data_IF_520211177236
#
_entry.id   IF_520211177236
#
_cell.length_a   1.000
_cell.length_b   1.000
_cell.length_c   1.000
_cell.angle_alpha   90.00
_cell.angle_beta   90.00
_cell.angle_gamma   90.00
#
_symmetry.space_group_name_H-M   'P 1'
#
loop_
_entity.id
_entity.type
_entity.pdbx_description
1 polymer ?
#
# COMPACT_ATOMS: atom_id res chain seq x y z
N UNK A 1 11.06 46.02 15.30
CA UNK A 1 10.04 44.58 15.08
C UNK A 1 11.02 43.82 14.18
N UNK A 2 11.70 42.74 14.72
CA UNK A 2 12.55 41.62 14.55
C UNK A 2 11.45 40.80 13.38
N UNK A 3 11.31 41.01 12.40
CA UNK A 3 11.05 39.70 11.58
C UNK A 3 12.30 38.62 11.44
N UNK A 4 11.83 37.68 12.12
CA UNK A 4 13.60 36.78 11.93
C UNK A 4 13.20 36.30 10.14
N UNK A 5 14.46 36.97 9.99
CA UNK A 5 14.48 36.56 8.14
C UNK A 5 14.02 35.53 7.58
N UNK A 6 13.02 35.47 7.23
CA UNK A 6 12.39 34.39 6.01
C UNK A 6 13.40 34.25 5.26
N UNK A 7 13.84 32.90 4.53
CA UNK A 7 14.83 32.56 3.88
C UNK A 7 14.34 32.46 2.80
N UNK A 8 15.29 32.77 1.72
CA UNK A 8 14.28 32.91 0.01
C UNK A 8 14.28 31.71 -0.26
N UNK A 9 13.91 31.23 -1.16
CA UNK A 9 13.86 29.49 -2.00
C UNK A 9 15.09 29.19 -2.07
N UNK A 10 16.10 29.69 -2.83
CA UNK A 10 17.38 29.33 -2.90
C UNK A 10 18.25 28.69 -1.52
N UNK A 11 17.88 29.72 -0.57
CA UNK A 11 18.35 29.27 1.17
C UNK A 11 17.52 28.07 1.42
N UNK A 12 16.65 27.96 1.54
CA UNK A 12 15.89 26.69 1.97
C UNK A 12 16.84 25.61 1.53
N UNK A 13 16.21 25.68 -0.15
CA UNK A 13 16.82 24.32 -0.93
C UNK A 13 18.28 24.25 -0.45
N UNK A 14 19.21 25.09 -0.16
CA UNK A 14 20.72 24.95 0.00
C UNK A 14 20.47 24.41 1.31
N UNK A 15 19.90 24.83 2.08
CA UNK A 15 20.05 24.35 3.95
C UNK A 15 19.37 23.04 4.23
N UNK A 16 18.41 22.22 2.99
CA UNK A 16 17.92 20.78 2.64
C UNK A 16 18.95 20.34 2.65
N UNK A 17 19.60 20.65 1.31
CA UNK A 17 20.95 19.94 0.95
C UNK A 17 22.14 19.50 1.54
N UNK A 18 21.98 20.65 2.43
CA UNK A 18 23.38 20.77 3.53
C UNK A 18 22.75 19.56 4.69
N UNK A 19 21.43 19.36 5.14
CA UNK A 19 20.97 18.85 5.72
C UNK A 19 20.85 16.88 5.25
N UNK A 20 20.31 17.03 3.77
CA UNK A 20 20.83 15.27 2.99
C UNK A 20 22.47 14.91 3.63
N UNK A 21 23.14 15.69 2.86
CA UNK A 21 24.25 15.52 3.29
C UNK A 21 24.88 15.39 4.96
N UNK A 22 24.12 15.70 5.57
CA UNK A 22 24.45 14.91 7.57
C UNK A 22 23.10 13.99 7.78
N UNK A 23 22.31 13.83 6.92
CA UNK A 23 21.41 12.74 7.16
C UNK A 23 20.68 13.15 8.21
N UNK A 24 20.29 14.38 8.65
CA UNK A 24 19.33 15.12 9.48
C UNK A 24 17.45 15.19 8.63
N UNK A 25 17.13 14.31 7.98
CA UNK A 25 16.15 14.23 7.53
C UNK A 25 15.13 15.11 8.23
N UNK A 26 14.33 15.05 9.52
CA UNK A 26 13.90 15.97 9.80
C UNK A 26 14.12 17.58 9.50
N UNK A 27 15.31 18.08 9.31
CA UNK A 27 15.75 19.37 9.01
C UNK A 27 15.79 19.41 7.72
N UNK A 28 15.70 18.57 6.55
CA UNK A 28 15.46 18.56 5.51
C UNK A 28 14.17 18.57 4.92
N UNK A 29 13.13 17.85 6.10
CA UNK A 29 12.06 18.09 5.88
C UNK A 29 11.36 19.33 6.17
N UNK A 30 11.75 20.31 7.41
CA UNK A 30 11.66 21.79 8.21
C UNK A 30 11.96 22.16 6.79
N UNK A 31 13.16 22.30 6.15
CA UNK A 31 13.26 23.30 5.18
C UNK A 31 12.54 23.01 3.49
N UNK A 32 12.27 21.85 3.56
CA UNK A 32 11.31 22.03 1.90
C UNK A 32 10.23 21.97 2.32
N UNK A 33 9.43 21.78 3.27
CA UNK A 33 8.23 21.41 3.72
C UNK A 33 8.08 23.57 4.14
N UNK A 34 8.74 24.58 4.79
CA UNK A 34 9.15 25.78 4.23
C UNK A 34 9.24 26.55 3.38
N UNK A 35 9.75 26.11 2.33
CA UNK A 35 9.64 26.24 0.85
C UNK A 35 8.59 25.87 0.17
N UNK A 36 8.25 24.81 0.27
CA UNK A 36 6.61 24.60 -0.67
C UNK A 36 5.70 25.62 0.11
N UNK A 37 5.68 25.97 1.14
CA UNK A 37 4.62 26.48 2.01
C UNK A 37 4.35 28.65 1.40
N UNK A 38 6.08 28.61 1.16
CA UNK A 38 6.45 29.94 1.03
C UNK A 38 6.22 30.54 -0.67
N UNK A 39 6.83 29.71 -1.58
CA UNK A 39 7.43 29.45 -2.75
C UNK A 39 6.55 28.79 -3.83
N UNK A 40 5.89 27.50 -3.74
CA UNK A 40 4.93 27.07 -4.61
C UNK A 40 3.80 27.41 -4.74
N UNK A 41 3.44 27.76 -5.57
CA UNK A 41 1.95 28.47 -6.12
C UNK A 41 1.41 27.73 -7.74
N UNK A 42 0.24 27.50 -7.92
CA UNK A 42 0.27 27.18 -9.42
C UNK A 42 0.42 27.67 -10.39
N UNK A 43 1.73 28.60 -10.13
CA UNK A 43 1.99 29.36 -11.73
C UNK A 43 3.59 29.21 -11.13
N UNK A 44 4.22 28.74 -9.93
CA UNK A 44 5.63 28.37 -9.61
C UNK A 44 5.71 26.73 -9.05
N UNK A 45 5.26 25.88 -9.52
CA UNK A 45 5.93 24.49 -9.42
C UNK A 45 7.44 24.13 -8.44
N UNK A 46 7.21 23.11 -8.14
CA UNK A 46 8.79 22.42 -7.37
C UNK A 46 9.43 21.79 -8.97
N UNK A 47 10.41 22.34 -8.99
CA UNK A 47 11.70 21.46 -10.04
C UNK A 47 11.66 19.84 -9.53
N UNK A 48 12.38 19.05 -10.40
CA UNK A 48 12.62 17.86 -10.30
C UNK A 48 13.37 17.85 -8.95
N UNK A 49 14.31 18.14 -9.04
CA UNK A 49 15.15 18.25 -7.22
C UNK A 49 14.53 18.77 -6.75
N UNK A 50 13.90 19.64 -5.89
CA UNK A 50 13.20 19.93 -5.03
C UNK A 50 12.13 19.02 -5.12
N UNK A 51 11.50 18.50 -5.42
CA UNK A 51 10.38 16.90 -5.51
C UNK A 51 11.25 16.47 -5.11
N UNK A 52 12.01 15.63 -5.52
CA UNK A 52 13.26 14.80 -5.07
C UNK A 52 13.32 14.78 -3.68
N UNK A 53 13.92 16.27 -3.59
CA UNK A 53 14.70 16.25 -2.10
C UNK A 53 13.66 16.62 -0.95
N UNK A 54 12.21 17.03 -1.27
CA UNK A 54 11.09 16.84 -0.50
C UNK A 54 10.90 15.39 0.47
N UNK A 55 10.82 14.93 -0.84
CA UNK A 55 10.31 13.18 -0.58
C UNK A 55 11.79 12.23 0.20
N UNK A 56 12.47 12.53 -0.59
CA UNK A 56 14.00 12.08 0.12
C UNK A 56 14.24 12.61 1.99
N UNK A 57 13.69 13.54 2.09
CA UNK A 57 13.33 13.88 3.46
C UNK A 57 12.50 13.28 4.45
N UNK A 58 11.02 13.36 4.04
CA UNK A 58 9.59 12.76 4.07
C UNK A 58 10.06 11.66 4.55
N UNK A 59 10.53 10.48 3.24
CA UNK A 59 10.82 9.59 3.24
C UNK A 59 11.47 8.40 4.48
N UNK A 60 12.71 9.42 4.61
CA UNK A 60 13.58 8.50 5.44
C UNK A 60 12.86 9.29 7.02
N UNK A 61 12.30 10.21 7.18
CA UNK A 61 11.68 10.01 8.92
C UNK A 61 10.21 9.03 8.61
N UNK A 62 9.61 8.58 7.75
CA UNK A 62 8.48 7.95 8.02
C UNK A 62 8.88 6.73 7.95
N UNK A 63 10.20 6.13 7.26
CA UNK A 63 10.54 5.24 7.49
C UNK A 63 11.76 4.49 8.17
N UNK A 64 12.14 5.13 9.34
CA UNK A 64 12.94 5.07 10.09
C UNK A 64 11.73 4.78 11.89
N UNK A 65 10.61 5.53 11.31
CA UNK A 65 9.28 5.43 12.42
C UNK A 65 8.85 3.66 12.15
N UNK A 66 8.41 3.78 10.84
CA UNK A 66 7.83 2.63 10.54
C UNK A 66 8.87 1.09 11.00
N UNK A 67 9.62 1.61 11.35
CA UNK A 67 10.84 0.47 11.15
C UNK A 67 10.92 0.32 12.66
N UNK A 68 10.67 1.04 13.41
CA UNK A 68 10.67 1.12 14.88
C UNK A 68 9.24 0.74 15.70
N UNK A 69 8.27 0.81 14.42
CA UNK A 69 6.64 0.76 15.12
C UNK A 69 7.13 -1.03 14.84
N UNK A 70 7.42 -1.79 13.80
CA UNK A 70 7.39 -2.76 13.34
C UNK A 70 8.28 -3.59 13.93
N UNK A 71 9.07 -3.47 14.70
CA UNK A 71 10.03 -4.11 15.77
C UNK A 71 9.34 -4.05 17.01
N UNK A 72 9.17 -2.62 17.51
CA UNK A 72 7.90 -2.76 18.80
C UNK A 72 6.28 -3.74 19.06
N UNK A 73 5.91 -3.74 17.43
CA UNK A 73 4.73 -4.43 17.57
C UNK A 73 5.28 -5.94 17.24
N UNK A 74 6.73 -6.48 16.63
CA UNK A 74 6.33 -7.72 16.46
C UNK A 74 6.68 -8.19 18.57
N UNK A 75 7.55 -7.36 19.24
CA UNK A 75 7.48 -7.29 20.53
C UNK A 75 6.09 -7.38 21.59
N UNK A 76 5.62 -6.61 20.57
CA UNK A 76 4.09 -6.90 21.60
C UNK A 76 3.39 -8.25 20.94
N UNK A 77 3.60 -8.96 20.00
CA UNK A 77 3.15 -10.37 19.34
C UNK A 77 3.80 -10.96 20.00
N UNK A 78 5.11 -11.20 20.27
CA UNK A 78 5.72 -12.36 21.06
C UNK A 78 5.62 -12.47 22.23
N UNK A 79 4.04 -13.05 22.69
CA UNK A 79 4.08 -13.49 24.25
C UNK A 79 4.55 -14.37 24.93
N UNK A 80 5.41 -15.51 24.23
CA UNK A 80 5.84 -16.50 24.60
C UNK A 80 6.51 -16.26 26.22
N UNK A 81 5.95 -16.90 27.39
CA UNK A 81 6.71 -17.02 28.82
C UNK A 81 6.78 -15.71 29.40
N UNK A 82 5.85 -14.47 29.01
CA UNK A 82 5.36 -13.24 29.62
C UNK A 82 4.04 -13.78 30.52
N UNK A 83 4.38 -12.85 31.73
CA UNK A 83 2.68 -13.04 32.81
C UNK A 83 2.32 -12.06 32.33
N UNK A 84 1.07 -11.58 32.13
CA UNK A 84 0.48 -10.61 31.77
C UNK A 84 0.63 -9.47 33.02
N UNK A 85 0.71 -8.21 32.08
CA UNK A 85 1.44 -7.33 33.48
C UNK A 85 2.24 -5.88 32.78
N UNK A 86 2.30 -4.65 33.79
CA UNK A 86 2.73 -3.34 33.31
C UNK A 86 3.87 -3.61 32.35
N UNK A 87 4.89 -4.29 32.26
CA UNK A 87 5.26 -4.29 30.90
C UNK A 87 5.00 -4.28 29.39
N UNK A 88 3.87 -5.09 29.61
CA UNK A 88 2.69 -5.02 28.03
C UNK A 88 2.42 -3.89 27.79
N UNK A 89 1.59 -3.20 28.90
CA UNK A 89 0.69 -2.47 28.75
C UNK A 89 1.93 -1.43 28.51
N UNK A 90 3.28 -1.01 29.02
CA UNK A 90 4.31 0.08 28.66
C UNK A 90 4.71 -0.26 26.75
N UNK A 91 4.92 -1.40 26.41
CA UNK A 91 5.34 -1.97 24.89
C UNK A 91 4.23 -1.13 24.05
N UNK A 92 2.46 -1.62 24.36
CA UNK A 92 1.54 -0.96 23.57
C UNK A 92 1.44 0.63 23.82
N UNK A 93 1.85 1.28 24.83
CA UNK A 93 1.62 2.62 25.03
C UNK A 93 2.75 3.07 24.17
N UNK A 94 3.89 2.58 24.34
CA UNK A 94 5.34 2.88 23.22
C UNK A 94 4.52 3.02 21.51
N UNK A 95 4.42 1.77 21.40
CA UNK A 95 3.86 1.64 19.91
C UNK A 95 2.84 2.50 19.76
N UNK A 96 1.58 3.23 20.53
CA UNK A 96 0.83 4.03 20.26
C UNK A 96 1.31 5.24 20.11
N UNK A 97 2.39 5.68 20.63
CA UNK A 97 3.24 6.72 20.61
C UNK A 97 3.86 6.74 19.02
N UNK A 98 4.33 5.53 18.88
CA UNK A 98 5.12 5.86 17.07
C UNK A 98 4.06 6.14 16.33
N UNK A 99 2.77 5.12 16.43
CA UNK A 99 1.52 6.00 15.81
C UNK A 99 1.04 7.07 15.38
N UNK A 100 1.29 7.53 16.44
CA UNK A 100 0.80 8.78 16.59
C UNK A 100 1.95 10.17 15.84
N UNK A 101 3.16 9.28 15.70
CA UNK A 101 4.41 9.83 15.23
C UNK A 101 4.40 9.93 13.43
N UNK A 102 4.42 8.11 13.35
CA UNK A 102 3.64 8.12 11.61
C UNK A 102 2.70 8.77 11.44
N UNK A 103 1.48 9.07 12.31
CA UNK A 103 0.32 9.68 11.43
C UNK A 103 0.29 11.29 11.22
N UNK A 104 1.46 11.90 12.03
CA UNK A 104 2.00 13.30 11.96
C UNK A 104 2.21 13.60 10.79
N UNK A 105 3.31 12.66 10.34
CA UNK A 105 3.99 12.54 9.29
C UNK A 105 3.48 12.72 8.13
N UNK A 106 2.72 11.32 7.94
CA UNK A 106 1.80 11.24 7.03
C UNK A 106 0.95 12.23 6.81
N UNK A 107 0.06 13.14 7.68
CA UNK A 107 -0.90 13.58 7.70
C UNK A 107 -0.35 15.21 6.93
N UNK A 108 0.85 15.60 7.34
CA UNK A 108 1.81 16.49 7.05
C UNK A 108 2.10 17.05 5.64
N UNK A 109 2.26 15.81 4.67
CA UNK A 109 2.70 15.56 3.43
C UNK A 109 1.36 15.45 3.17
N UNK A 110 0.73 14.76 3.56
CA UNK A 110 -0.95 14.45 2.53
C UNK A 110 -1.56 16.29 2.44
N UNK A 111 -1.57 16.66 3.46
CA UNK A 111 -1.84 18.14 3.42
C UNK A 111 -1.38 19.30 1.84
N UNK A 112 -0.17 18.83 2.43
CA UNK A 112 0.77 19.85 1.42
C UNK A 112 0.58 19.51 0.04
N UNK A 113 0.65 17.53 -0.53
CA UNK A 113 0.05 17.09 -1.56
C UNK A 113 -1.37 17.52 -2.32
N UNK A 114 -2.48 17.47 -1.20
CA UNK A 114 -3.29 18.19 -1.62
C UNK A 114 -3.99 19.76 -1.62
N UNK A 115 -3.11 20.23 -0.88
CA UNK A 115 -3.44 21.97 -0.85
C UNK A 115 -2.74 22.84 -1.78
N UNK A 116 -1.13 22.06 -1.88
CA UNK A 116 -0.59 22.81 -2.94
C UNK A 116 0.44 21.64 -4.11
N UNK A 117 0.79 20.51 -3.94
CA UNK A 117 1.78 19.97 -5.25
C UNK A 117 0.77 19.79 -5.97
N UNK A 118 -0.41 18.82 -5.98
CA UNK A 118 -1.16 18.47 -7.03
C UNK A 118 -1.57 19.50 -7.92
N UNK A 119 -2.36 20.91 -7.37
CA UNK A 119 -2.82 21.88 -7.51
C UNK A 119 -1.71 22.34 -8.29
N UNK A 120 -0.61 22.37 -7.53
CA UNK A 120 1.08 23.19 -8.93
C UNK A 120 1.35 22.41 -10.15
N UNK A 121 0.65 21.11 -10.25
CA UNK A 121 1.17 20.53 -10.55
C UNK A 121 0.76 20.58 -12.71
N UNK A 122 0.07 21.46 -12.64
CA UNK A 122 -0.20 22.06 -14.21
C UNK A 122 -0.83 21.33 -14.66
N UNK A 123 -0.36 21.42 -15.94
CA UNK A 123 0.35 20.18 -17.30
C UNK A 123 1.08 18.91 -17.53
N UNK A 124 1.82 19.21 -16.23
CA UNK A 124 3.06 18.12 -16.31
C UNK A 124 2.70 17.18 -15.82
N UNK A 125 2.22 15.88 -16.59
CA UNK A 125 2.04 14.35 -16.41
C UNK A 125 2.95 13.82 -15.54
N UNK A 126 3.95 14.08 -15.67
CA UNK A 126 5.23 13.58 -14.47
C UNK A 126 4.71 14.25 -13.07
N UNK A 127 4.71 15.03 -12.96
CA UNK A 127 4.69 15.72 -11.95
C UNK A 127 3.48 15.53 -10.84
N UNK A 128 2.10 14.87 -12.11
CA UNK A 128 1.04 14.70 -11.51
C UNK A 128 1.08 12.72 -11.12
N UNK A 129 1.61 12.16 -12.36
CA UNK A 129 2.22 11.20 -11.69
C UNK A 129 3.05 11.21 -10.40
N UNK A 130 3.76 11.60 -10.15
CA UNK A 130 4.65 11.22 -9.34
C UNK A 130 3.80 12.05 -8.02
N UNK A 131 2.76 13.12 -8.14
CA UNK A 131 2.02 13.40 -6.85
C UNK A 131 1.44 12.69 -6.25
N UNK A 132 0.33 11.82 -7.31
CA UNK A 132 -0.79 10.65 -6.47
C UNK A 132 0.26 9.72 -6.09
N UNK A 133 1.15 9.11 -6.88
CA UNK A 133 2.33 8.25 -6.31
C UNK A 133 2.47 8.17 -5.13
N UNK A 134 3.09 9.80 -4.81
CA UNK A 134 3.35 9.61 -3.38
C UNK A 134 2.27 9.85 -2.44
N UNK A 135 1.04 10.21 -2.76
CA UNK A 135 0.00 10.44 -1.61
C UNK A 135 -0.54 9.21 -1.47
N UNK A 136 -0.38 8.00 -2.54
CA UNK A 136 -1.12 6.74 -2.35
C UNK A 136 0.13 5.61 -1.60
N UNK A 137 1.33 6.42 -1.32
CA UNK A 137 2.30 5.71 -0.21
C UNK A 137 2.13 6.31 0.73
N UNK A 138 1.86 7.28 1.04
CA UNK A 138 1.49 7.95 2.71
C UNK A 138 0.32 7.34 3.17
N UNK A 139 -0.82 7.45 2.12
CA UNK A 139 -2.07 6.68 2.50
C UNK A 139 -2.07 4.89 3.23
N UNK A 140 -1.03 4.77 2.27
CA UNK A 140 -0.90 3.20 2.14
C UNK A 140 0.30 3.06 3.92
N UNK A 141 1.31 3.46 4.08
CA UNK A 141 1.89 4.27 5.28
C UNK A 141 0.73 4.03 6.33
N UNK A 142 -0.58 5.11 6.25
CA UNK A 142 -2.08 4.84 7.21
C UNK A 142 -2.45 3.86 7.54
N UNK A 143 -3.00 3.29 6.30
CA UNK A 143 -3.38 1.71 6.06
C UNK A 143 -2.15 0.80 6.93
N UNK A 144 -0.60 0.67 6.85
CA UNK A 144 -0.12 0.35 7.56
C UNK A 144 -0.72 -0.20 9.01
N UNK A 145 -0.54 1.36 9.92
CA UNK A 145 -0.56 1.33 11.63
C UNK A 145 -1.80 1.12 11.62
N UNK A 146 -3.12 1.62 10.87
CA UNK A 146 -4.21 1.21 10.85
C UNK A 146 -4.83 -0.03 10.66
N UNK A 147 -4.72 -1.32 10.90
CA UNK A 147 -4.87 -2.50 10.63
C UNK A 147 -6.37 -2.75 11.01
N UNK A 148 -7.17 -3.50 9.38
CA UNK A 148 -8.65 -3.09 9.77
C UNK A 148 -9.37 -2.02 9.41
N UNK A 149 -8.64 -0.90 9.32
CA UNK A 149 -9.26 0.35 8.42
C UNK A 149 -9.75 0.01 7.10
N UNK A 150 -10.85 -0.31 6.72
CA UNK A 150 -10.73 -0.48 5.32
C UNK A 150 -10.97 1.08 4.75
N UNK A 151 -10.96 1.74 5.35
CA UNK A 151 -11.21 3.26 4.57
C UNK A 151 -10.00 4.06 4.45
N UNK A 152 -8.98 3.46 5.14
CA UNK A 152 -7.25 4.12 5.06
C UNK A 152 -6.85 2.95 3.33
N UNK A 153 -7.54 1.97 3.28
CA UNK A 153 -7.04 1.36 2.52
C UNK A 153 -7.36 1.51 0.88
N UNK A 154 -9.09 2.17 1.25
CA UNK A 154 -9.46 2.23 -0.08
C UNK A 154 -9.11 3.58 -0.76
N UNK A 155 -8.59 4.50 0.43
CA UNK A 155 -7.69 5.52 -0.09
C UNK A 155 -6.50 5.51 -0.62
N UNK A 156 -5.22 4.72 -0.42
CA UNK A 156 -4.31 4.71 -0.89
C UNK A 156 -4.37 3.83 -2.47
N UNK A 157 -5.58 2.77 -2.63
CA UNK A 157 -5.86 2.37 -3.62
C UNK A 157 -6.63 3.44 -4.62
N UNK A 158 -7.21 4.00 -4.40
CA UNK A 158 -8.12 5.35 -5.10
C UNK A 158 -6.83 5.92 -5.95
N UNK A 159 -5.92 6.70 -5.14
CA UNK A 159 -4.45 7.75 -5.18
C UNK A 159 -3.62 6.97 -6.07
N UNK A 160 -3.17 5.29 -6.27
CA UNK A 160 -2.53 4.38 -6.96
C UNK A 160 -3.03 4.56 -8.28
N UNK A 161 -4.50 4.46 -8.09
CA UNK A 161 -5.40 4.45 -9.31
C UNK A 161 -5.17 5.60 -9.95
N UNK A 162 -5.48 6.30 -9.26
CA UNK A 162 -5.70 8.02 -10.29
C UNK A 162 -3.98 8.56 -10.71
N UNK A 163 -2.99 7.88 -10.01
CA UNK A 163 -1.56 7.96 -11.15
C UNK A 163 -1.05 7.25 -12.02
N UNK A 164 -1.88 5.48 -11.70
CA UNK A 164 -2.26 4.55 -13.07
C UNK A 164 -2.87 4.96 -14.13
N UNK A 165 -4.10 5.50 -14.54
CA UNK A 165 -4.80 6.23 -14.87
C UNK A 165 -4.05 6.99 -15.97
N UNK A 166 -3.55 7.74 -15.45
CA UNK A 166 -2.52 8.96 -15.78
C UNK A 166 -1.19 8.30 -16.93
N UNK A 167 -0.70 7.65 -15.72
CA UNK A 167 0.78 7.13 -16.38
C UNK A 167 0.60 5.60 -17.33
N UNK A 168 -0.59 5.33 -17.50
CA UNK A 168 -1.20 4.24 -18.64
C UNK A 168 -1.38 4.94 -20.16
N UNK A 169 -2.12 6.77 -19.87
CA UNK A 169 -2.03 6.85 -21.14
C UNK A 169 -1.24 7.92 -22.05
N UNK A 170 -0.33 8.22 -20.43
CA UNK A 170 0.55 9.50 -21.21
C UNK A 170 2.65 8.87 -20.94
N UNK A 171 2.93 7.68 -20.41
CA UNK A 171 3.85 7.07 -20.06
C UNK A 171 4.34 6.35 -20.50
N UNK A 172 5.32 5.75 -21.13
CA UNK A 172 5.74 4.73 -21.61
C UNK A 172 5.79 3.42 -21.15
N UNK A 173 5.48 2.28 -21.12
CA UNK A 173 5.83 1.31 -20.08
C UNK A 173 7.32 1.44 -19.31
N UNK A 174 8.13 1.52 -20.52
CA UNK A 174 9.87 1.73 -20.01
C UNK A 174 9.97 2.98 -18.70
N UNK A 175 9.01 3.95 -19.07
CA UNK A 175 9.48 4.96 -18.05
C UNK A 175 9.20 4.83 -16.31
N UNK A 176 10.76 5.43 -16.15
CA UNK A 176 10.64 5.45 -14.24
C UNK A 176 9.51 5.48 -13.16
N UNK A 177 9.00 6.75 -13.59
CA UNK A 177 7.52 6.78 -12.65
C UNK A 177 6.40 5.74 -13.39
N UNK A 178 6.31 5.35 -14.86
CA UNK A 178 5.20 4.38 -14.45
C UNK A 178 5.92 3.14 -13.64
N UNK A 179 6.97 2.52 -13.87
CA UNK A 179 7.44 1.47 -13.24
C UNK A 179 7.71 1.57 -11.64
N UNK A 180 7.82 2.90 -10.92
CA UNK A 180 7.88 2.90 -9.80
C UNK A 180 6.29 2.90 -9.14
N UNK A 181 5.17 3.86 -9.83
CA UNK A 181 4.14 3.04 -9.47
C UNK A 181 3.61 1.79 -9.24
N UNK A 182 4.04 1.23 -10.59
CA UNK A 182 3.41 -0.50 -10.64
C UNK A 182 4.05 -1.08 -9.27
N UNK A 183 5.72 -1.09 -8.94
CA UNK A 183 6.07 -1.49 -7.92
C UNK A 183 5.23 -1.37 -6.21
N UNK A 184 5.10 0.46 -6.16
CA UNK A 184 4.40 0.75 -4.80
C UNK A 184 2.99 0.25 -4.99
N UNK A 185 2.13 -0.02 -6.01
CA UNK A 185 1.09 -0.31 -6.35
C UNK A 185 0.59 -1.88 -6.01
N UNK A 186 1.95 -2.88 -6.58
CA UNK A 186 2.22 -3.83 -6.28
C UNK A 186 2.28 -4.52 -4.68
N UNK A 187 3.13 -3.78 -4.06
CA UNK A 187 3.45 -3.50 -2.52
C UNK A 187 1.96 -3.23 -2.07
N UNK A 188 1.38 -2.40 -2.55
CA UNK A 188 -0.02 -2.09 -1.61
C UNK A 188 -0.88 -3.20 -1.50
N UNK A 189 -1.08 -3.93 -2.77
CA UNK A 189 -1.94 -5.21 -3.18
C UNK A 189 -1.18 -6.68 -2.45
N UNK A 190 -0.09 -6.48 -1.80
CA UNK A 190 0.32 -7.56 -1.55
C UNK A 190 0.33 -7.47 0.32
N UNK A 191 0.72 -6.32 0.77
CA UNK A 191 1.60 -5.87 2.12
C UNK A 191 -0.10 -5.30 3.16
N UNK A 192 -0.85 -4.93 2.26
CA UNK A 192 -2.36 -3.73 2.87
C UNK A 192 -3.46 -4.71 2.52
N UNK A 193 -4.03 -4.76 0.85
CA UNK A 193 -5.26 -5.79 0.72
C UNK A 193 -4.96 -7.69 0.60
N UNK A 194 -3.58 -8.04 1.05
CA UNK A 194 -3.56 -9.15 1.24
C UNK A 194 -4.49 -10.07 0.18
N UNK A 195 -4.06 -9.54 -1.19
CA UNK A 195 -4.20 -10.03 -2.52
C UNK A 195 -3.03 -9.99 -3.59
N UNK A 196 -2.27 -11.17 -2.95
CA UNK A 196 -1.45 -11.64 -3.59
C UNK A 196 -1.35 -11.73 -5.08
N UNK A 197 -1.82 -12.63 -5.67
CA UNK A 197 -2.20 -12.95 -6.73
C UNK A 197 -1.91 -11.79 -7.42
N UNK A 198 -2.92 -10.28 -7.13
CA UNK A 198 -3.23 -9.30 -8.15
C UNK A 198 -2.21 -8.94 -7.97
N UNK A 199 -1.16 -8.68 -6.78
CA UNK A 199 0.07 -8.19 -6.43
C UNK A 199 1.26 -8.29 -7.62
N UNK A 200 1.16 -10.12 -7.78
CA UNK A 200 2.27 -10.87 -8.50
C UNK A 200 2.06 -10.17 -9.73
N UNK A 201 0.54 -10.61 -10.39
CA UNK A 201 0.45 -10.24 -11.49
C UNK A 201 0.53 -8.91 -12.24
N UNK A 202 0.78 -7.53 -11.17
CA UNK A 202 0.56 -6.41 -11.69
C UNK A 202 2.37 -6.14 -11.98
N UNK A 203 3.01 -6.62 -10.82
CA UNK A 203 4.37 -6.39 -10.97
C UNK A 203 4.95 -7.18 -12.52
N UNK A 204 4.33 -8.03 -12.88
CA UNK A 204 4.88 -9.41 -13.78
C UNK A 204 4.45 -8.25 -14.74
N UNK A 205 3.37 -8.01 -15.17
CA UNK A 205 2.98 -7.17 -16.59
C UNK A 205 3.58 -5.75 -16.26
N UNK A 206 4.09 -5.26 -15.58
CA UNK A 206 4.87 -4.19 -15.33
C UNK A 206 6.30 -4.44 -16.17
N UNK A 207 6.98 -5.76 -15.66
CA UNK A 207 8.20 -5.54 -16.03
C UNK A 207 7.99 -6.24 -17.66
N UNK A 208 7.17 -7.37 -17.92
CA UNK A 208 6.97 -7.66 -19.66
C UNK A 208 7.01 -6.76 -19.91
N UNK A 209 6.21 -6.08 -19.89
CA UNK A 209 5.92 -4.11 -20.71
C UNK A 209 6.63 -3.57 -21.27
N UNK A 210 7.65 -3.68 -19.91
CA UNK A 210 9.06 -2.70 -20.13
C UNK A 210 10.15 -2.90 -20.74
N UNK A 211 10.26 -4.11 -20.41
CA UNK A 211 11.42 -4.95 -21.21
C UNK A 211 11.09 -5.43 -22.14
N UNK A 212 9.67 -5.34 -22.82
CA UNK A 212 9.27 -4.89 -24.57
C UNK A 212 9.64 -3.51 -25.07
N UNK A 213 9.08 -2.67 -25.04
CA UNK A 213 9.41 -1.14 -24.23
C UNK A 213 10.96 -0.95 -24.72
N UNK A 214 11.77 -1.50 -23.91
CA UNK A 214 12.96 -1.16 -24.24
C UNK A 214 13.59 -1.62 -25.09
N UNK A 215 13.40 -2.95 -25.81
CA UNK A 215 13.96 -3.53 -26.73
C UNK A 215 13.71 -3.26 -27.72
N UNK A 216 12.50 -2.50 -27.87
CA UNK A 216 11.80 -1.83 -29.51
C UNK A 216 12.74 -0.82 -29.24
N UNK A 217 12.76 0.18 -28.11
CA UNK A 217 13.71 1.52 -28.65
C UNK A 217 15.12 1.51 -28.62
N UNK A 218 15.66 2.52 -29.90
CA UNK A 218 16.98 2.69 -30.27
C UNK A 218 17.98 2.86 -29.23
N UNK A 219 17.61 2.93 -28.20
CA UNK A 219 18.45 3.73 -27.30
C UNK A 219 18.94 3.25 -25.87
N UNK A 220 19.94 2.89 -25.11
CA UNK A 220 19.91 2.67 -23.94
C UNK A 220 19.21 2.74 -22.59
N UNK A 221 18.55 1.89 -22.12
CA UNK A 221 17.63 2.05 -21.05
C UNK A 221 18.02 2.97 -19.90
N UNK A 222 16.96 3.77 -19.52
CA UNK A 222 17.87 4.57 -17.87
C UNK A 222 18.15 3.49 -16.93
N UNK A 223 19.18 3.96 -16.72
CA UNK A 223 19.67 3.50 -15.25
C UNK A 223 18.59 2.91 -14.15
N UNK A 224 17.40 3.93 -14.12
CA UNK A 224 16.44 3.97 -12.43
C UNK A 224 15.70 3.37 -13.08
N UNK A 225 15.26 2.74 -14.13
CA UNK A 225 13.85 1.97 -15.19
C UNK A 225 14.56 0.81 -14.83
N UNK A 226 15.90 0.55 -15.14
CA UNK A 226 16.46 -0.79 -14.92
C UNK A 226 16.78 -0.91 -13.27
N UNK A 227 16.99 -0.30 -12.14
CA UNK A 227 17.00 -0.64 -11.04
C UNK A 227 15.40 -1.01 -10.00
N UNK A 228 14.48 -0.29 -11.16
CA UNK A 228 12.93 -0.47 -10.49
C UNK A 228 12.90 -1.83 -10.94
N UNK A 229 12.95 -2.09 -12.06
CA UNK A 229 12.68 -3.58 -12.81
C UNK A 229 13.53 -4.73 -12.21
N UNK A 230 14.59 -4.86 -11.50
CA UNK A 230 15.20 -5.94 -11.01
C UNK A 230 14.54 -5.54 -9.46
N UNK A 231 13.73 -4.57 -9.08
CA UNK A 231 13.28 -4.83 -7.74
C UNK A 231 11.48 -5.37 -7.85
N UNK A 232 10.55 -4.72 -9.24
CA UNK A 232 9.79 -5.64 -9.32
C UNK A 232 10.15 -7.17 -9.82
N UNK A 233 11.56 -7.66 -10.63
CA UNK A 233 11.70 -8.81 -10.87
C UNK A 233 12.00 -9.72 -8.75
N UNK A 234 12.36 -9.12 -8.09
CA UNK A 234 13.25 -9.47 -6.94
C UNK A 234 11.64 -9.64 -6.12
N UNK A 235 10.90 -9.07 -6.08
CA UNK A 235 9.55 -9.22 -5.09
C UNK A 235 8.83 -9.95 -5.80
N UNK A 236 8.88 -10.41 -6.99
CA UNK A 236 8.00 -11.41 -7.75
C UNK A 236 8.50 -12.90 -7.70
N UNK A 237 9.87 -13.08 -7.27
CA UNK A 237 10.87 -14.08 -7.66
C UNK A 237 11.23 -14.39 -5.99
N UNK A 238 11.11 -13.44 -5.29
CA UNK A 238 11.48 -13.51 -3.63
C UNK A 238 10.62 -14.78 -3.53
N UNK A 239 10.82 -15.44 -3.06
CA UNK A 239 10.35 -16.57 -2.86
C UNK A 239 9.06 -16.93 -1.48
N UNK A 240 8.89 -15.62 -0.62
CA UNK A 240 7.92 -15.10 0.19
C UNK A 240 6.58 -14.64 -0.79
N UNK A 241 6.63 -13.78 -1.62
CA UNK A 241 5.59 -14.03 -2.55
C UNK A 241 4.43 -15.26 -3.26
N UNK A 242 5.72 -16.13 -3.88
CA UNK A 242 5.32 -17.28 -4.84
C UNK A 242 5.09 -18.14 -3.28
N UNK A 243 6.01 -18.58 -2.01
CA UNK A 243 5.19 -19.00 -0.84
C UNK A 243 4.29 -19.10 -0.68
N UNK A 244 3.97 -18.21 -0.29
CA UNK A 244 2.29 -17.13 0.21
C UNK A 244 1.44 -17.44 -1.03
N UNK A 245 1.58 -17.31 -1.88
CA UNK A 245 1.04 -17.77 -3.36
C UNK A 245 0.57 -19.18 -3.52
N UNK A 246 1.42 -19.62 -3.64
CA UNK A 246 1.57 -21.32 -3.30
C UNK A 246 0.69 -21.74 -2.26
N UNK A 247 0.53 -21.28 -0.90
CA UNK A 247 0.19 -21.54 0.33
C UNK A 247 -1.05 -21.52 -0.10
N UNK A 248 -1.36 -20.24 -0.13
CA UNK A 248 -3.02 -19.89 -0.86
C UNK A 248 -3.74 -20.71 -1.39
N UNK A 249 -3.12 -20.98 -2.63
CA UNK A 249 -3.59 -21.76 -3.69
C UNK A 249 -3.75 -23.19 -2.78
N UNK A 250 -2.77 -23.87 -2.01
CA UNK A 250 -2.79 -25.15 -1.62
C UNK A 250 -3.91 -24.96 -0.56
N UNK A 251 -4.14 -24.05 -0.16
CA UNK A 251 -5.42 -23.83 1.17
C UNK A 251 -6.18 -24.18 0.56
N UNK A 252 -6.87 -22.76 -0.86
CA UNK A 252 -8.17 -23.00 -1.57
C UNK A 252 -7.83 -24.21 -2.31
N UNK A 253 -7.36 -25.22 -2.40
CA UNK A 253 -7.69 -26.22 -3.53
C UNK A 253 -8.18 -27.30 -1.97
N UNK A 254 -7.43 -27.59 -0.77
CA UNK A 254 -7.88 -28.16 0.46
C UNK A 254 -9.46 -27.90 0.64
N UNK A 255 -10.06 -26.55 0.90
CA UNK A 255 -10.90 -25.98 1.35
C UNK A 255 -12.06 -26.56 0.07
N UNK A 256 -11.94 -26.20 -1.27
CA UNK A 256 -12.80 -26.86 -2.18
C UNK A 256 -12.87 -28.07 -2.33
N UNK A 257 -11.96 -29.03 -1.80
CA UNK A 257 -11.89 -30.35 -1.64
C UNK A 257 -12.73 -30.89 -0.25
N UNK A 258 -12.66 -30.05 0.39
CA UNK A 258 -13.78 -30.40 1.71
C UNK A 258 -15.13 -29.41 1.31
N UNK A 259 -15.50 -28.78 0.79
CA UNK A 259 -16.34 -28.03 0.04
C UNK A 259 -17.26 -29.22 -0.53
N UNK A 260 -16.66 -29.90 -1.41
CA UNK A 260 -17.51 -30.84 -2.33
C UNK A 260 -17.41 -32.36 -1.36
N UNK A 261 -16.43 -32.51 -0.60
CA UNK A 261 -17.17 -34.14 0.49
C UNK A 261 -18.22 -33.36 1.07
N UNK A 262 -17.63 -32.05 1.46
CA UNK A 262 -19.12 -31.99 2.62
C UNK A 262 -20.24 -31.79 1.68
N UNK A 263 -20.65 -31.33 0.63
CA UNK A 263 -21.70 -31.09 -0.59
C UNK A 263 -21.57 -32.77 -0.80
N UNK A 264 -21.00 -33.43 -1.23
CA UNK A 264 -21.03 -34.88 -1.55
C UNK A 264 -21.74 -35.97 -0.13
N UNK A 265 -21.32 -35.31 0.83
CA UNK A 265 -21.92 -36.28 2.61
C UNK A 265 -22.94 -36.12 2.52
N UNK A 266 -23.63 -34.14 2.28
CA UNK A 266 -24.48 -33.71 2.98
C UNK A 266 -26.00 -34.81 2.14
N UNK A 267 -25.72 -35.36 1.53
CA UNK A 267 -26.87 -36.34 0.76
C UNK A 267 -26.85 -37.41 1.82
N UNK A 268 -26.29 -37.26 2.67
CA UNK A 268 -26.47 -38.60 3.13
C UNK A 268 -26.23 -38.86 4.90
N UNK A 269 -25.80 -37.75 5.29
CA UNK A 269 -26.29 -37.77 7.17
C UNK A 269 -27.21 -36.89 7.88
N UNK A 270 -27.98 -37.13 8.80
CA UNK A 270 -28.99 -36.65 10.00
C UNK A 270 -28.57 -35.97 11.16
N UNK A 271 -27.80 -34.79 10.87
CA UNK A 271 -27.76 -33.73 12.39
C UNK A 271 -27.07 -32.97 11.73
N UNK A 272 -27.88 -31.89 11.95
CA UNK A 272 -27.82 -30.38 11.01
C UNK A 272 -27.14 -29.65 12.27
N UNK A 273 -27.26 -29.70 13.48
CA UNK A 273 -27.22 -28.76 14.30
C UNK A 273 -25.56 -28.62 14.95
N UNK A 274 -24.61 -29.34 14.81
CA UNK A 274 -23.44 -29.02 14.97
C UNK A 274 -22.76 -28.44 13.21
N UNK A 275 -22.74 -28.56 12.44
CA UNK A 275 -22.57 -28.33 11.23
C UNK A 275 -22.67 -26.87 10.52
N UNK A 276 -23.88 -26.40 10.86
CA UNK A 276 -24.26 -24.81 10.70
C UNK A 276 -23.64 -23.95 11.51
N UNK A 277 -23.16 -24.55 12.96
CA UNK A 277 -22.66 -23.68 14.09
C UNK A 277 -20.89 -23.57 13.66
N UNK A 278 -20.56 -24.55 12.84
CA UNK A 278 -18.68 -24.99 12.15
C UNK A 278 -18.88 -23.56 11.45
N UNK A 279 -19.81 -23.93 10.58
CA UNK A 279 -20.04 -22.83 9.19
C UNK A 279 -19.95 -21.51 9.72
N UNK A 280 -20.59 -21.35 10.70
CA UNK A 280 -21.05 -20.03 11.32
C UNK A 280 -19.74 -19.70 11.42
N UNK A 281 -18.97 -20.16 11.99
CA UNK A 281 -17.59 -19.63 13.27
C UNK A 281 -17.04 -19.22 11.63
N UNK A 282 -16.49 -20.74 10.83
CA UNK A 282 -16.00 -20.22 9.81
C UNK A 282 -16.16 -18.96 8.63
N UNK A 283 -17.76 -18.39 8.45
CA UNK A 283 -18.32 -17.62 8.11
C UNK A 283 -17.99 -15.85 9.26
N UNK A 284 -17.50 -16.40 10.34
CA UNK A 284 -17.35 -14.78 11.12
C UNK A 284 -16.25 -14.38 10.76
N UNK A 285 -15.14 -15.40 10.59
CA UNK A 285 -13.32 -15.42 10.54
C UNK A 285 -13.65 -15.18 9.06
N UNK A 286 -13.99 -14.89 8.35
CA UNK A 286 -13.98 -14.44 6.97
C UNK A 286 -14.70 -13.46 6.80
N UNK A 287 -14.70 -11.70 7.32
CA UNK A 287 -14.67 -11.21 6.29
C UNK A 287 -14.61 -11.01 5.03
N UNK A 288 -15.25 -10.28 4.07
CA UNK A 288 -14.85 -10.87 2.74
C UNK A 288 -14.30 -9.42 2.15
N UNK A 289 -12.87 -8.78 2.08
CA UNK A 289 -12.36 -7.63 1.74
C UNK A 289 -12.34 -7.24 0.57
N UNK A 290 -12.83 -8.04 -0.54
CA UNK A 290 -12.93 -8.20 -2.08
C UNK A 290 -14.26 -8.31 -2.14
N UNK A 291 -14.86 -6.96 -3.88
CA UNK A 291 -16.02 -7.48 -4.43
C UNK A 291 -16.45 -8.70 -4.87
N UNK A 292 -15.04 -9.65 -5.40
CA UNK A 292 -14.85 -10.78 -5.79
C UNK A 292 -15.22 -12.02 -4.87
N UNK A 293 -15.28 -11.62 -3.93
CA UNK A 293 -15.37 -12.80 -3.07
C UNK A 293 -16.71 -12.33 -2.25
N UNK A 294 -17.06 -11.17 -2.34
CA UNK A 294 -18.34 -10.85 -1.83
C UNK A 294 -19.98 -11.68 -3.19
N UNK A 295 -19.56 -11.38 -4.04
CA UNK A 295 -20.23 -11.84 -5.44
C UNK A 295 -20.40 -13.51 -5.57
N UNK A 296 -18.79 -13.48 -4.91
CA UNK A 296 -19.18 -15.47 -5.19
C UNK A 296 -19.81 -16.17 -3.63
N UNK A 297 -19.74 -15.35 -2.41
CA UNK A 297 -20.91 -15.32 -1.11
C UNK A 297 -22.15 -15.23 -1.81
N UNK A 298 -22.24 -14.30 -2.19
CA UNK A 298 -23.60 -14.03 -2.81
C UNK A 298 -24.40 -15.08 -3.59
N UNK A 299 -23.76 -15.50 -4.45
CA UNK A 299 -24.08 -16.72 -5.17
C UNK A 299 -24.07 -18.27 -4.46
N UNK A 300 -22.99 -18.09 -3.37
CA UNK A 300 -23.40 -19.50 -2.73
C UNK A 300 -24.39 -19.61 -1.43
N UNK A 301 -24.87 -17.89 -1.64
CA UNK A 301 -26.12 -18.00 -0.54
C UNK A 301 -27.33 -18.26 -1.11
N UNK A 302 -27.21 -17.51 -2.32
CA UNK A 302 -28.47 -18.01 -3.11
C UNK A 302 -28.82 -19.23 -3.72
N UNK A 303 -27.65 -19.73 -4.33
CA UNK A 303 -27.92 -21.46 -4.25
C UNK A 303 -28.30 -21.99 -2.99
N UNK A 304 -27.84 -22.23 -1.75
CA UNK A 304 -28.04 -22.26 -0.68
C UNK A 304 -29.78 -22.43 -0.45
N UNK A 305 -29.90 -20.84 -0.57
CA UNK A 305 -31.49 -20.42 0.15
C UNK A 305 -32.25 -21.23 -1.31
N UNK A 306 -31.91 -21.21 -2.26
CA UNK A 306 -32.63 -22.24 -3.52
C UNK A 306 -32.77 -23.66 -3.48
N UNK A 307 -31.76 -24.35 -2.66
CA UNK A 307 -31.78 -25.14 -2.27
C UNK A 307 -32.91 -25.90 -1.22
N UNK A 308 -33.09 -25.19 -0.25
CA UNK A 308 -33.79 -24.79 0.61
C UNK A 308 -35.54 -24.88 0.00
N UNK A 309 -35.60 -24.06 -0.70
CA UNK A 309 -36.80 -23.66 -1.11
C UNK A 309 -37.24 -24.54 -1.89
N UNK A 310 -36.56 -25.57 -2.51
CA UNK A 310 -36.79 -26.61 -3.80
C UNK A 310 -36.75 -27.79 -2.71
N UNK A 311 -36.50 -28.02 -1.55
CA UNK A 311 -37.23 -29.08 -0.69
C UNK A 311 -38.11 -28.96 0.30
N UNK A 312 -38.44 -27.47 0.28
CA UNK A 312 -39.55 -27.05 1.10
C UNK A 312 -41.12 -27.50 -0.15
N UNK A 313 -40.97 -27.55 -1.65
CA UNK A 313 -41.91 -27.71 -2.36
C UNK A 313 -42.39 -29.19 -2.75
N UNK A 314 -41.38 -30.38 -2.17
CA UNK A 314 -41.97 -31.63 -2.50
C UNK A 314 -42.64 -32.07 -1.31
N UNK A 315 -43.98 -32.81 -1.75
CA UNK A 315 -45.31 -32.87 -0.84
C UNK A 315 -44.66 -34.24 0.00
#
# INVERSE_FOLDING_TARGET
MDISKTLTREQYLYMAKLAELSERYEDVTNNMNNLVTLYVSPTSALTEVERKLLLTGNKNVVDQLRSAWRTVSLVEQNKEGRKNGDPEERVRKYRHKLEGEISKVCDGILKLLNETLIPSAGSSIESKVFYYTIRGDYERYLAEINVGDDECSEKATLSYKAAQTIALADLRPSHPLRLSLALNFSVHFYEILKATQTACSMARVAFDDALEDMNSSPGEPSMESLHIMQLLRYNVTASSWLNDLRDQVEHNRVLNVIYRSATALGTRLPSIANAKARVAVAGALLRPVSSSTKVVMKRAQDVAQAVVKSRSSLP
#
